data_IF_739590520375
#
_entry.id   IF_739590520375
#
_cell.length_a   1.000
_cell.length_b   1.000
_cell.length_c   1.000
_cell.angle_alpha   90.00
_cell.angle_beta   90.00
_cell.angle_gamma   90.00
#
_symmetry.space_group_name_H-M   'P 1'
#
loop_
_entity.id
_entity.type
_entity.pdbx_description
1 polymer ?
#
# COMPACT_ATOMS: atom_id res chain seq x y z
N UNK A 1 -45.19 24.25 51.76
CA UNK A 1 -44.91 23.32 50.64
C UNK A 1 -43.57 24.16 49.95
N UNK A 2 -42.57 23.25 50.68
CA UNK A 2 -41.43 24.12 49.43
C UNK A 2 -40.66 22.72 48.45
N UNK A 3 -40.74 23.21 47.16
CA UNK A 3 -40.36 22.36 46.62
C UNK A 3 -38.88 22.85 46.56
N UNK A 4 -37.88 21.70 46.40
CA UNK A 4 -36.46 21.82 46.12
C UNK A 4 -36.29 21.07 45.07
N UNK A 5 -35.46 21.95 44.04
CA UNK A 5 -35.22 21.27 42.86
C UNK A 5 -33.80 20.62 42.95
N UNK A 6 -34.21 19.41 42.59
CA UNK A 6 -32.60 18.46 42.36
C UNK A 6 -32.04 18.57 40.93
N UNK A 7 -30.73 19.18 41.24
CA UNK A 7 -29.92 20.02 40.17
C UNK A 7 -29.87 17.72 39.71
N UNK A 8 -29.96 17.96 38.38
CA UNK A 8 -28.71 17.01 37.56
C UNK A 8 -27.50 17.00 37.15
N UNK A 9 -27.40 15.96 37.46
CA UNK A 9 -25.37 15.52 37.19
C UNK A 9 -25.52 15.91 35.19
N UNK A 10 -24.95 17.09 34.80
CA UNK A 10 -24.40 17.27 33.55
C UNK A 10 -23.02 16.01 33.68
N UNK A 11 -23.34 15.25 33.06
CA UNK A 11 -22.12 14.25 32.48
C UNK A 11 -21.77 14.81 31.12
N UNK A 12 -20.27 15.20 31.53
CA UNK A 12 -19.18 15.69 31.00
C UNK A 12 -18.57 14.71 29.84
N UNK A 13 -19.48 14.41 28.67
CA UNK A 13 -18.91 13.97 27.63
C UNK A 13 -17.44 13.60 27.63
N UNK A 14 -16.66 12.88 27.56
CA UNK A 14 -14.92 13.28 27.01
C UNK A 14 -15.22 13.22 25.49
N UNK A 15 -14.92 14.23 25.32
CA UNK A 15 -14.53 15.37 24.01
C UNK A 15 -13.56 13.84 22.98
N UNK A 16 -13.93 13.56 22.19
CA UNK A 16 -13.35 12.60 21.07
C UNK A 16 -14.31 12.80 19.88
N UNK A 17 -14.90 14.12 19.76
CA UNK A 17 -15.20 14.02 18.72
C UNK A 17 -13.93 14.98 17.60
N UNK A 18 -13.43 14.60 16.77
CA UNK A 18 -12.50 14.90 15.99
C UNK A 18 -13.44 15.67 14.90
N UNK A 19 -13.68 16.94 15.47
CA UNK A 19 -14.11 17.93 14.94
C UNK A 19 -14.44 18.27 13.26
N UNK A 20 -14.85 17.02 12.52
CA UNK A 20 -14.71 16.90 11.15
C UNK A 20 -15.47 18.34 10.41
N UNK A 21 -14.53 19.34 10.70
CA UNK A 21 -14.72 20.64 9.65
C UNK A 21 -14.81 19.96 8.19
N UNK A 22 -15.71 19.85 7.66
CA UNK A 22 -15.90 19.50 6.03
C UNK A 22 -14.96 20.00 5.35
N UNK A 23 -13.95 19.44 4.94
CA UNK A 23 -12.75 19.88 4.02
C UNK A 23 -13.32 20.55 2.74
N UNK A 24 -12.88 22.00 2.48
CA UNK A 24 -13.41 22.37 1.29
C UNK A 24 -13.46 21.38 -0.19
N UNK A 25 -14.25 20.80 -0.56
CA UNK A 25 -14.08 19.66 -1.49
C UNK A 25 -14.07 20.04 -2.99
N UNK A 26 -14.17 21.40 -3.07
CA UNK A 26 -13.58 22.43 -3.80
C UNK A 26 -11.84 22.62 -4.94
N UNK A 27 -10.88 22.61 -3.43
CA UNK A 27 -9.93 23.07 -4.07
C UNK A 27 -9.08 21.72 -3.05
N UNK A 28 -8.05 21.32 -4.40
CA UNK A 28 -6.85 20.85 -3.95
C UNK A 28 -5.62 21.73 -4.10
N UNK A 29 -4.81 21.29 -2.86
CA UNK A 29 -3.31 21.82 -2.63
C UNK A 29 -2.73 20.96 -4.26
N UNK A 30 -1.92 22.08 -4.31
CA UNK A 30 -0.89 21.40 -6.06
C UNK A 30 -0.12 19.74 -5.44
N UNK A 31 0.37 19.89 -4.18
CA UNK A 31 1.19 18.50 -3.91
C UNK A 31 0.14 17.73 -3.47
N UNK A 32 -1.10 17.42 -3.01
CA UNK A 32 -2.04 16.80 -3.06
C UNK A 32 -2.39 16.56 -4.16
N UNK A 33 -2.71 16.96 -5.10
CA UNK A 33 -3.34 16.90 -6.55
C UNK A 33 -2.26 15.63 -6.81
N UNK A 34 -0.89 16.21 -7.03
CA UNK A 34 0.22 15.65 -7.63
C UNK A 34 0.01 13.82 -7.10
N UNK A 35 0.41 13.89 -5.48
CA UNK A 35 0.50 12.43 -4.97
C UNK A 35 -0.79 11.89 -5.56
N UNK A 36 -2.23 12.22 -5.59
CA UNK A 36 -3.32 11.85 -6.09
C UNK A 36 -3.15 10.93 -7.45
N UNK A 37 -2.64 11.65 -8.45
CA UNK A 37 -2.35 11.30 -10.03
C UNK A 37 -1.49 10.46 -9.84
N UNK A 38 -0.53 10.31 -9.39
CA UNK A 38 0.99 10.05 -9.32
C UNK A 38 0.20 8.33 -8.35
N UNK A 39 -0.05 8.62 -8.06
CA UNK A 39 -1.13 7.26 -6.95
C UNK A 39 -2.16 6.64 -7.99
N UNK A 40 -3.04 7.33 -8.36
CA UNK A 40 -3.59 6.76 -9.51
C UNK A 40 -3.02 5.69 -10.62
N UNK A 41 -1.98 6.52 -11.13
CA UNK A 41 -1.49 5.99 -12.67
C UNK A 41 -0.62 4.78 -11.37
N UNK A 42 -0.18 4.76 -10.84
CA UNK A 42 0.77 3.67 -9.68
C UNK A 42 -0.49 2.09 -10.03
N UNK A 43 -1.40 2.92 -8.91
CA UNK A 43 -2.57 1.79 -8.93
C UNK A 43 -3.32 1.02 -10.22
N UNK A 44 -3.26 1.96 -11.22
CA UNK A 44 -4.06 1.19 -12.53
C UNK A 44 -2.58 0.31 -13.08
N UNK A 45 -1.06 1.00 -12.55
CA UNK A 45 -0.40 0.09 -13.62
C UNK A 45 -0.39 -1.10 -12.99
N UNK A 46 -0.76 -1.26 -11.50
CA UNK A 46 -0.63 -2.60 -10.35
C UNK A 46 -1.81 -3.28 -10.84
N UNK A 47 -2.93 -2.33 -11.42
CA UNK A 47 -4.53 -3.46 -11.74
C UNK A 47 -3.88 -4.12 -13.29
N UNK A 48 -3.03 -3.35 -13.83
CA UNK A 48 -2.68 -4.08 -15.76
C UNK A 48 -2.28 -5.48 -15.08
N UNK A 49 -0.83 -5.18 -14.26
CA UNK A 49 -0.36 -6.43 -13.91
C UNK A 49 -0.57 -7.26 -12.83
N UNK A 50 -1.28 -7.26 -11.85
CA UNK A 50 -2.43 -7.60 -11.74
C UNK A 50 -3.28 -8.63 -12.18
N UNK A 51 -4.24 -8.02 -12.96
CA UNK A 51 -5.37 -9.37 -14.20
C UNK A 51 -4.03 -9.87 -14.82
N UNK A 52 -3.03 -9.61 -15.07
CA UNK A 52 -2.39 -10.66 -15.74
C UNK A 52 -1.93 -11.68 -14.90
N UNK A 53 -0.99 -11.14 -13.75
CA UNK A 53 -0.72 -11.94 -12.77
C UNK A 53 -1.81 -13.21 -12.50
N UNK A 54 -3.31 -12.85 -12.44
CA UNK A 54 -4.62 -13.68 -11.61
C UNK A 54 -4.24 -14.97 -12.71
N UNK A 55 -4.11 -14.85 -13.64
CA UNK A 55 -3.65 -16.17 -14.62
C UNK A 55 -2.87 -16.98 -14.41
N UNK A 56 -1.38 -16.82 -13.51
CA UNK A 56 -0.43 -17.28 -12.79
C UNK A 56 -0.88 -17.67 -11.43
N UNK A 57 -1.73 -17.52 -11.14
CA UNK A 57 -1.75 -17.58 -9.20
C UNK A 57 -1.96 -19.21 -8.90
N UNK A 58 -2.07 -19.90 -9.76
CA UNK A 58 -2.27 -21.72 -9.89
C UNK A 58 -0.88 -22.63 -10.06
N UNK A 59 -0.08 -21.36 -10.55
CA UNK A 59 1.27 -21.97 -10.85
C UNK A 59 2.26 -21.69 -9.71
N UNK A 60 2.07 -20.25 -8.82
CA UNK A 60 2.53 -19.76 -8.03
C UNK A 60 2.42 -20.87 -7.03
N UNK A 61 1.09 -21.55 -6.45
CA UNK A 61 0.81 -22.33 -5.26
C UNK A 61 1.49 -24.06 -5.56
N UNK A 62 2.23 -24.03 -6.97
CA UNK A 62 2.52 -25.44 -7.44
C UNK A 62 4.01 -25.13 -7.10
N UNK A 63 4.54 -24.37 -6.82
CA UNK A 63 6.18 -23.37 -6.94
C UNK A 63 6.48 -24.12 -5.70
N UNK A 64 5.56 -22.91 -4.68
CA UNK A 64 5.53 -22.84 -3.21
C UNK A 64 4.05 -22.31 -2.77
N UNK A 65 3.47 -23.63 -1.75
CA UNK A 65 2.57 -22.91 -0.77
C UNK A 65 2.27 -21.63 -0.42
N UNK A 66 3.45 -21.56 0.73
CA UNK A 66 3.19 -20.40 1.31
C UNK A 66 3.89 -19.37 0.26
N UNK A 67 4.11 -18.95 -1.15
CA UNK A 67 4.43 -18.51 -1.57
C UNK A 67 3.61 -17.52 -2.67
N UNK A 68 2.67 -18.60 -2.83
CA UNK A 68 1.16 -18.59 -3.24
C UNK A 68 0.57 -17.75 -2.70
N UNK A 69 0.09 -17.93 -1.18
CA UNK A 69 -0.21 -17.34 -0.11
C UNK A 69 0.18 -15.89 -0.52
N UNK A 70 1.22 -15.47 -0.13
CA UNK A 70 1.90 -14.52 0.20
C UNK A 70 1.30 -13.37 -0.98
N UNK A 71 1.77 -14.40 -1.83
CA UNK A 71 1.33 -13.02 -3.44
C UNK A 71 -0.60 -13.17 -3.67
N UNK A 72 -1.27 -14.07 -3.29
CA UNK A 72 -2.62 -13.85 -2.86
C UNK A 72 -3.20 -12.52 -1.96
N UNK A 73 -2.19 -12.41 -1.48
CA UNK A 73 -2.60 -10.84 -0.69
C UNK A 73 -2.05 -9.71 -0.91
N UNK A 74 -1.10 -9.76 -2.27
CA UNK A 74 -1.25 -8.45 -3.05
C UNK A 74 -2.15 -8.30 -3.67
N UNK A 75 -3.66 -8.83 -3.96
CA UNK A 75 -4.78 -8.53 -4.59
C UNK A 75 -5.42 -7.74 -3.80
N UNK A 76 -5.36 -8.71 -2.77
CA UNK A 76 -6.12 -7.91 -1.17
C UNK A 76 -5.64 -6.27 -1.14
N UNK A 77 -4.15 -6.08 -0.89
CA UNK A 77 -4.46 -4.89 -0.94
C UNK A 77 -4.14 -4.18 -2.20
N UNK A 78 -4.00 -4.52 -3.30
CA UNK A 78 -4.51 -3.83 -4.53
C UNK A 78 -5.56 -3.35 -4.41
N UNK A 79 -7.04 -4.17 -4.36
CA UNK A 79 -8.20 -3.77 -3.74
C UNK A 79 -8.48 -2.56 -2.65
N UNK A 80 -7.55 -3.30 -1.72
CA UNK A 80 -7.28 -1.86 -0.26
C UNK A 80 -6.89 -0.95 -0.88
N UNK A 81 -5.82 -0.36 -1.62
CA UNK A 81 -5.70 0.64 -2.41
C UNK A 81 -6.37 1.24 -3.61
N UNK A 82 -7.05 0.96 -4.11
CA UNK A 82 -8.31 1.20 -4.94
C UNK A 82 -9.17 1.87 -4.12
N UNK A 83 -10.23 1.27 -3.03
CA UNK A 83 -10.58 1.89 -2.07
C UNK A 83 -9.92 3.32 -1.43
N UNK A 84 -8.98 3.01 -0.81
CA UNK A 84 -8.38 4.16 -0.50
C UNK A 84 -7.73 5.36 -1.47
N UNK A 85 -7.92 5.22 -2.59
CA UNK A 85 -7.76 6.32 -3.97
C UNK A 85 -8.97 6.93 -3.58
N UNK A 86 -10.26 6.02 -3.72
CA UNK A 86 -11.68 6.82 -4.12
C UNK A 86 -11.86 7.46 -2.60
N UNK A 87 -11.29 7.35 -1.68
CA UNK A 87 -11.98 8.43 -0.47
C UNK A 87 -10.48 9.56 -0.74
N UNK A 88 -9.48 9.17 -1.02
CA UNK A 88 -8.74 10.36 -0.90
C UNK A 88 -9.03 11.40 -2.21
N UNK A 89 -9.80 10.96 -2.94
CA UNK A 89 -10.27 12.36 -3.91
C UNK A 89 -11.41 12.21 -3.49
N UNK A 90 -12.33 11.86 -3.09
CA UNK A 90 -13.49 12.15 -1.42
C UNK A 90 -12.85 13.45 -0.52
N UNK A 91 -11.40 13.66 -0.30
CA UNK A 91 -10.66 13.75 1.16
C UNK A 91 -11.36 13.17 1.81
N UNK A 92 -11.89 12.15 2.13
CA UNK A 92 -12.41 11.30 3.37
C UNK A 92 -10.91 10.69 4.50
N UNK A 93 -10.81 11.08 5.90
CA UNK A 93 -9.48 10.39 6.57
C UNK A 93 -9.19 9.56 6.49
N UNK A 94 -10.49 8.35 6.20
CA UNK A 94 -10.19 6.92 5.94
C UNK A 94 -9.63 6.42 5.06
N UNK A 95 -9.38 7.46 3.66
CA UNK A 95 -8.42 7.54 2.69
C UNK A 95 -7.03 7.40 3.08
N UNK A 96 -6.86 8.39 3.83
CA UNK A 96 -4.98 8.34 4.41
C UNK A 96 -4.63 6.97 5.02
N UNK A 97 -5.61 6.65 6.19
CA UNK A 97 -5.38 5.73 6.86
C UNK A 97 -5.26 4.15 5.84
N UNK A 98 -6.01 4.04 5.01
CA UNK A 98 -6.13 2.58 4.27
C UNK A 98 -4.67 2.96 3.30
N UNK A 99 -4.18 4.26 3.30
CA UNK A 99 -3.26 4.18 2.18
C UNK A 99 -2.11 4.10 2.86
N UNK A 100 -1.90 4.67 3.82
CA UNK A 100 -0.69 4.25 4.90
C UNK A 100 -0.26 2.73 5.19
N UNK A 101 -1.63 2.46 5.74
CA UNK A 101 -2.03 0.85 5.65
C UNK A 101 -1.90 0.07 4.42
N UNK A 102 -1.94 0.05 3.45
CA UNK A 102 -1.66 -0.20 2.19
C UNK A 102 0.15 -0.60 2.21
N UNK A 103 0.25 0.28 2.46
CA UNK A 103 2.21 0.85 2.58
C UNK A 103 3.22 -0.34 3.88
N UNK A 104 2.56 -0.35 4.35
CA UNK A 104 3.03 -1.33 5.66
C UNK A 104 2.69 -2.77 5.43
N UNK A 105 1.17 -2.76 5.16
CA UNK A 105 0.72 -4.22 4.39
C UNK A 105 1.74 -4.69 3.47
N UNK A 106 2.06 -4.12 2.18
CA UNK A 106 2.76 -4.14 1.52
C UNK A 106 4.62 -4.57 1.73
N UNK A 107 5.23 -3.84 2.76
CA UNK A 107 6.17 -3.78 2.79
C UNK A 107 6.52 -5.31 3.90
N UNK A 108 5.57 -5.36 5.10
CA UNK A 108 5.54 -6.90 5.72
C UNK A 108 5.36 -7.81 4.66
N UNK A 109 4.38 -7.75 3.65
CA UNK A 109 4.52 -8.89 2.48
C UNK A 109 5.93 -9.16 1.42
N UNK A 110 6.32 -8.14 1.38
CA UNK A 110 7.56 -7.95 0.70
C UNK A 110 9.11 -8.57 1.56
N UNK A 111 9.01 -8.26 2.73
CA UNK A 111 9.57 -9.40 3.77
C UNK A 111 9.06 -10.49 3.36
N UNK A 112 7.67 -11.16 3.89
CA UNK A 112 7.30 -12.16 3.97
C UNK A 112 8.05 -12.96 2.42
N UNK A 113 7.58 -12.70 1.66
CA UNK A 113 7.88 -12.73 0.22
C UNK A 113 9.35 -13.11 -0.10
N UNK A 114 10.56 -12.28 0.71
CA UNK A 114 11.66 -12.43 0.34
C UNK A 114 12.30 -13.81 1.08
N UNK A 115 11.58 -13.96 2.19
CA UNK A 115 11.72 -15.34 3.35
C UNK A 115 11.32 -16.74 2.93
N UNK A 116 10.71 -16.16 1.76
CA UNK A 116 9.78 -17.66 1.01
C UNK A 116 10.36 -17.75 -0.17
N UNK A 117 11.29 -17.18 -1.19
CA UNK A 117 11.36 -16.67 -2.55
C UNK A 117 12.67 -17.66 -3.12
N UNK A 118 13.52 -18.73 -2.52
CA UNK A 118 14.33 -19.62 -2.41
C UNK A 118 13.89 -20.27 -3.63
N UNK A 119 12.67 -21.26 -4.18
CA UNK A 119 11.70 -21.89 -5.02
C UNK A 119 11.94 -20.98 -5.65
N UNK A 120 11.37 -19.88 -5.82
CA UNK A 120 10.64 -18.99 -6.65
C UNK A 120 12.34 -18.57 -8.07
N UNK A 121 13.07 -18.17 -6.79
CA UNK A 121 14.65 -17.49 -7.29
C UNK A 121 15.53 -19.14 -8.57
N UNK A 122 15.35 -20.30 -7.84
CA UNK A 122 16.11 -21.43 -8.39
C UNK A 122 14.98 -21.88 -9.15
N UNK A 123 13.29 -21.96 -9.49
CA UNK A 123 12.66 -21.68 -11.06
C UNK A 123 13.03 -20.50 -12.19
N UNK A 124 13.25 -19.46 -11.48
CA UNK A 124 13.76 -18.40 -12.23
C UNK A 124 15.02 -18.78 -12.93
N UNK A 125 15.71 -19.20 -11.88
CA UNK A 125 17.42 -19.37 -12.69
C UNK A 125 17.04 -20.61 -13.76
N UNK A 126 16.55 -21.72 -13.37
CA UNK A 126 16.28 -22.58 -14.30
C UNK A 126 15.82 -22.26 -15.83
N UNK A 127 14.60 -21.14 -15.31
CA UNK A 127 13.99 -21.30 -16.72
C UNK A 127 15.13 -19.98 -17.07
N UNK A 128 16.04 -19.12 -17.00
CA UNK A 128 16.79 -18.41 -17.50
C UNK A 128 17.96 -19.03 -17.85
N UNK A 129 18.07 -20.16 -17.09
CA UNK A 129 19.58 -21.31 -17.98
C UNK A 129 18.79 -22.10 -19.31
N UNK A 130 17.76 -22.24 -19.68
CA UNK A 130 17.35 -22.69 -21.10
C UNK A 130 18.02 -21.54 -22.08
N UNK A 131 17.99 -20.46 -21.92
CA UNK A 131 17.80 -19.01 -23.15
C UNK A 131 19.46 -18.67 -23.39
N UNK A 132 20.13 -18.86 -21.30
CA UNK A 132 21.49 -18.54 -21.63
C UNK A 132 22.69 -19.41 -22.13
N UNK A 133 22.86 -19.25 -23.98
CA UNK A 133 23.81 -19.81 -24.62
C UNK A 133 25.29 -18.75 -24.28
N UNK A 134 26.28 -19.87 -23.12
CA UNK A 134 27.47 -18.98 -23.00
C UNK A 134 27.84 -18.00 -21.70
N UNK A 135 26.52 -18.03 -21.00
CA UNK A 135 26.69 -17.72 -19.44
C UNK A 135 27.07 -18.14 -18.46
N UNK A 136 28.37 -18.80 -17.97
CA UNK A 136 28.37 -19.31 -16.11
C UNK A 136 27.20 -19.56 -15.23
N UNK A 137 27.10 -20.73 -14.99
CA UNK A 137 25.74 -20.71 -14.19
C UNK A 137 26.22 -20.16 -13.02
N UNK A 138 27.56 -20.39 -12.48
CA UNK A 138 27.67 -19.30 -11.03
C UNK A 138 27.41 -17.75 -11.43
N UNK A 139 27.61 -17.87 -12.51
CA UNK A 139 27.26 -15.93 -12.48
C UNK A 139 25.83 -15.57 -13.02
N UNK A 140 24.93 -16.89 -13.87
CA UNK A 140 23.65 -16.26 -13.57
C UNK A 140 22.76 -16.35 -12.38
N UNK A 141 23.37 -17.47 -11.20
CA UNK A 141 22.71 -17.66 -10.14
C UNK A 141 22.55 -16.15 -9.41
N UNK A 142 24.03 -15.82 -9.49
CA UNK A 142 24.84 -14.60 -8.40
C UNK A 142 23.42 -13.34 -8.79
N UNK A 143 23.60 -13.22 -10.51
CA UNK A 143 23.09 -12.08 -11.33
C UNK A 143 21.38 -12.30 -10.52
N UNK A 144 20.50 -13.50 -10.94
CA UNK A 144 19.35 -13.71 -10.63
C UNK A 144 19.02 -13.13 -9.12
N UNK A 145 19.85 -14.29 -8.55
CA UNK A 145 19.87 -14.15 -6.79
C UNK A 145 19.45 -12.16 -6.39
N UNK A 146 20.43 -11.61 -6.75
CA UNK A 146 20.64 -10.27 -6.99
C UNK A 146 19.92 -9.31 -7.15
N UNK A 147 19.14 -9.20 -8.19
CA UNK A 147 17.84 -9.17 -8.60
C UNK A 147 16.87 -8.95 -7.70
N UNK A 148 16.33 -10.33 -7.03
CA UNK A 148 15.17 -10.47 -6.19
C UNK A 148 15.55 -9.53 -5.39
N UNK A 149 16.52 -9.81 -4.59
CA UNK A 149 16.70 -9.25 -3.28
C UNK A 149 16.99 -7.64 -3.47
N UNK A 150 17.51 -7.13 -4.41
CA UNK A 150 17.37 -5.56 -4.76
C UNK A 150 16.20 -5.20 -5.26
N UNK A 151 15.35 -5.56 -5.83
CA UNK A 151 14.05 -5.40 -6.24
C UNK A 151 13.13 -5.45 -4.64
N UNK A 152 13.39 -6.53 -3.93
CA UNK A 152 12.54 -6.59 -2.76
C UNK A 152 12.93 -5.08 -1.48
N UNK A 153 14.12 -5.14 -1.79
CA UNK A 153 15.19 -4.21 -1.01
C UNK A 153 13.87 -2.54 -1.72
N UNK A 154 14.46 -2.13 -2.78
CA UNK A 154 13.76 -1.29 -3.38
C UNK A 154 12.37 -0.84 -3.30
N UNK A 155 11.46 -2.23 -3.04
CA UNK A 155 10.01 -2.08 -3.17
C UNK A 155 9.74 -1.45 -1.52
N UNK A 156 10.85 -2.03 -0.54
CA UNK A 156 10.33 -1.47 0.85
C UNK A 156 10.73 0.06 0.96
N UNK A 157 11.79 0.47 0.21
CA UNK A 157 12.26 1.71 0.31
C UNK A 157 11.42 2.55 -0.67
N UNK A 158 10.58 2.32 -1.63
CA UNK A 158 9.64 2.73 -2.46
C UNK A 158 7.81 3.08 -1.43
N UNK A 159 7.74 1.95 -0.70
CA UNK A 159 6.84 2.25 -0.32
C UNK A 159 7.15 2.88 1.48
N UNK A 160 7.99 3.23 1.62
CA UNK A 160 8.13 4.43 3.12
C UNK A 160 8.54 5.29 2.34
N UNK A 161 9.00 5.86 1.60
CA UNK A 161 9.26 6.96 1.13
C UNK A 161 7.43 7.88 0.54
N UNK A 162 6.72 6.77 0.01
CA UNK A 162 5.77 7.41 -0.36
C UNK A 162 4.55 7.02 0.56
N UNK A 163 5.03 6.39 1.75
CA UNK A 163 4.09 6.45 2.63
C UNK A 163 4.30 8.15 3.61
N UNK A 164 5.43 8.79 4.02
CA UNK A 164 5.75 9.55 4.30
C UNK A 164 5.52 11.06 3.28
N UNK A 165 5.45 10.61 2.25
CA UNK A 165 5.00 11.84 1.08
C UNK A 165 3.83 12.18 1.30
N UNK A 166 2.88 10.57 0.83
CA UNK A 166 1.15 10.83 1.59
C UNK A 166 1.17 11.24 2.74
N UNK A 167 1.77 11.09 3.69
CA UNK A 167 1.28 11.70 5.35
C UNK A 167 1.79 13.17 4.98
N UNK A 168 2.60 14.09 4.61
CA UNK A 168 2.71 15.39 4.37
C UNK A 168 1.74 15.89 3.52
N UNK A 169 1.35 15.36 2.56
CA UNK A 169 0.44 15.87 1.38
C UNK A 169 -0.98 15.73 2.07
N UNK A 170 -1.81 14.93 2.74
CA UNK A 170 -2.64 15.02 3.51
C UNK A 170 -2.39 15.85 4.24
N UNK A 171 -1.42 15.69 5.52
CA UNK A 171 -1.34 17.65 6.54
C UNK A 171 -1.35 18.67 5.60
N UNK A 172 -1.04 18.64 4.59
CA UNK A 172 -0.84 20.09 3.89
C UNK A 172 -2.14 20.30 3.47
N UNK A 173 -2.98 19.70 2.89
CA UNK A 173 -4.08 19.66 2.47
C UNK A 173 -5.78 20.04 3.81
N UNK A 174 -5.26 19.28 4.38
CA UNK A 174 -6.00 19.35 5.81
C UNK A 174 -5.53 20.76 6.30
N UNK A 175 -4.46 21.29 6.11
CA UNK A 175 -4.21 23.54 6.79
C UNK A 175 -4.64 23.69 5.85
N UNK A 176 -4.54 23.64 4.64
CA UNK A 176 -5.18 24.77 3.24
C UNK A 176 -6.67 24.65 3.77
N UNK A 177 -7.44 23.31 3.69
CA UNK A 177 -8.79 23.32 4.08
C UNK A 177 -9.71 24.38 5.62
N UNK A 178 -8.54 24.43 6.35
CA UNK A 178 -9.39 24.77 7.78
C UNK A 178 -8.70 26.04 7.71
N UNK A 179 -7.75 26.76 6.89
CA UNK A 179 -7.55 28.43 6.96
C UNK A 179 -8.53 29.13 5.69
N UNK A 180 -9.65 28.67 5.24
CA UNK A 180 -10.51 29.24 4.68
C UNK A 180 -11.78 29.32 5.43
#
# INVERSE_FOLDING_TARGET
MTHTPTAQPVLSEPALALQTVPLNTSRYTTFYLTMLILSTIGTSIGLISGIFGLFSIGEDFSISLIFGILNSINYVILSTSIWALVLLWLKKPLGIQLKLGTYAASILLTVGLALSSDSVIKLAIEEASKDSQGIDASSLEIFMTSLFYVGFTMSIVFFIIFGILWWKAWKIQVKADQNI
#
